data_IF_357131523862
#
_entry.id   IF_357131523862
#
_cell.length_a   1.000
_cell.length_b   1.000
_cell.length_c   1.000
_cell.angle_alpha   90.00
_cell.angle_beta   90.00
_cell.angle_gamma   90.00
#
_symmetry.space_group_name_H-M   'P 1'
#
loop_
_entity.id
_entity.type
_entity.pdbx_description
1 polymer ?
#
# COMPACT_ATOMS: atom_id res chain seq x y z
N UNK A 1 -7.29 -12.02 -4.21
CA UNK A 1 -6.56 -11.01 -4.42
C UNK A 1 -6.54 -10.29 -2.84
N UNK A 2 -5.81 -10.42 -1.76
CA UNK A 2 -5.76 -9.33 -0.64
C UNK A 2 -6.43 -8.32 -1.03
N UNK A 3 -7.08 -7.55 -0.13
CA UNK A 3 -7.81 -6.57 -0.22
C UNK A 3 -6.84 -5.06 0.14
N UNK A 4 -5.52 -5.72 1.08
CA UNK A 4 -4.18 -4.56 1.26
C UNK A 4 -3.54 -4.22 -0.24
N UNK A 5 -3.97 -5.45 -0.82
CA UNK A 5 -3.41 -5.50 -2.38
C UNK A 5 -3.79 -4.29 -3.20
N UNK A 6 -5.42 -4.97 -3.04
CA UNK A 6 -6.31 -3.35 -3.53
C UNK A 6 -5.69 -1.78 -3.36
N UNK A 7 -5.45 -1.81 -1.98
CA UNK A 7 -6.13 -0.77 -1.38
C UNK A 7 -4.69 0.15 -1.69
N UNK A 8 -3.15 -1.01 -1.67
CA UNK A 8 -1.66 -0.52 -2.40
C UNK A 8 -1.88 0.11 -3.67
N UNK A 9 -2.71 -0.61 -4.44
CA UNK A 9 -3.07 -0.31 -6.07
C UNK A 9 -3.64 0.96 -6.01
N UNK A 10 -4.62 1.08 -5.67
CA UNK A 10 -5.64 2.67 -5.85
C UNK A 10 -4.79 3.69 -5.05
N UNK A 11 -4.27 3.71 -3.87
CA UNK A 11 -3.80 4.63 -3.26
C UNK A 11 -2.52 5.08 -3.95
N UNK A 12 -1.38 4.37 -4.53
CA UNK A 12 -0.71 4.50 -5.53
C UNK A 12 -0.71 5.27 -6.77
N UNK A 13 -2.25 5.17 -7.26
CA UNK A 13 -2.70 5.06 -8.63
C UNK A 13 -2.86 6.60 -8.03
N UNK A 14 -3.89 6.87 -7.23
CA UNK A 14 -4.35 8.48 -6.98
C UNK A 14 -3.10 8.97 -6.70
N UNK A 15 -1.95 8.29 -5.83
CA UNK A 15 -1.14 9.38 -5.81
C UNK A 15 -0.08 9.87 -6.99
N UNK A 16 -0.04 8.80 -8.04
CA UNK A 16 0.39 9.27 -9.23
C UNK A 16 0.17 10.22 -9.93
N UNK A 17 -1.66 10.20 -10.04
CA UNK A 17 -2.27 11.23 -10.41
C UNK A 17 -2.17 12.76 -9.93
N UNK A 18 -1.96 12.73 -8.32
CA UNK A 18 -1.89 13.73 -7.54
C UNK A 18 -0.27 14.52 -7.88
N UNK A 19 0.28 13.23 -8.26
CA UNK A 19 2.12 13.87 -7.81
C UNK A 19 2.02 14.51 -9.35
N UNK A 20 2.05 14.39 -10.28
CA UNK A 20 1.62 14.92 -11.70
C UNK A 20 1.10 16.37 -11.63
N UNK A 21 -0.22 16.59 -10.86
CA UNK A 21 -0.85 17.86 -11.18
C UNK A 21 0.02 18.76 -10.14
N UNK A 22 1.01 17.81 -8.78
CA UNK A 22 1.63 19.26 -8.06
C UNK A 22 2.70 19.77 -9.24
N UNK A 23 3.79 18.41 -9.61
CA UNK A 23 4.34 19.18 -10.59
C UNK A 23 4.21 19.77 -11.41
N UNK A 24 3.05 20.02 -11.69
CA UNK A 24 2.26 21.09 -12.89
C UNK A 24 1.97 22.48 -12.03
N UNK A 25 2.50 22.48 -10.99
CA UNK A 25 2.26 24.03 -9.76
C UNK A 25 1.12 24.16 -8.90
N UNK A 26 0.36 22.82 -8.48
CA UNK A 26 -1.31 22.58 -8.10
C UNK A 26 -0.77 21.79 -6.78
N UNK A 27 -0.70 23.55 -6.16
CA UNK A 27 -0.32 22.74 -4.63
C UNK A 27 -1.44 21.99 -3.31
N UNK A 28 -2.50 22.25 -4.14
CA UNK A 28 -3.48 21.36 -3.51
C UNK A 28 -3.48 20.07 -3.65
N UNK A 29 -3.15 19.46 -4.61
CA UNK A 29 -2.62 18.51 -4.95
C UNK A 29 -1.61 18.14 -4.41
N UNK A 30 -0.80 18.35 -3.98
CA UNK A 30 0.43 18.35 -3.22
C UNK A 30 -0.02 17.70 -1.99
N UNK A 31 -0.87 18.42 -1.20
CA UNK A 31 -1.41 17.83 0.03
C UNK A 31 -1.97 16.56 -0.15
N UNK A 32 -2.97 16.09 -1.46
CA UNK A 32 -3.71 14.94 -1.45
C UNK A 32 -2.82 14.10 -2.35
N UNK A 33 -1.56 14.30 -2.85
CA UNK A 33 -0.41 13.30 -2.61
C UNK A 33 -0.18 12.81 -2.07
N UNK A 34 0.42 13.58 -0.14
CA UNK A 34 1.05 13.11 0.91
C UNK A 34 -0.05 12.17 1.38
N UNK A 35 -1.68 12.84 1.19
CA UNK A 35 -2.18 12.18 1.66
C UNK A 35 -2.63 9.95 1.40
N UNK A 36 -2.14 10.03 -0.24
CA UNK A 36 -2.16 9.01 -0.94
C UNK A 36 -1.00 8.26 -0.20
N UNK A 37 0.34 8.88 -0.32
CA UNK A 37 1.60 7.99 -0.10
C UNK A 37 1.30 7.77 1.58
N UNK A 38 0.21 8.50 2.62
CA UNK A 38 0.52 7.95 3.81
C UNK A 38 -0.62 6.24 3.53
N UNK A 39 -1.81 6.82 2.89
CA UNK A 39 -2.24 5.30 2.71
C UNK A 39 -1.40 3.93 2.03
N UNK A 40 -0.82 4.56 1.02
CA UNK A 40 0.20 3.43 0.33
C UNK A 40 1.04 2.88 1.42
N UNK A 41 1.29 3.88 2.72
CA UNK A 41 2.38 3.00 3.64
C UNK A 41 1.66 2.61 4.97
N UNK A 42 0.27 2.71 4.99
CA UNK A 42 -0.44 2.02 6.26
C UNK A 42 -1.26 1.21 5.25
N UNK A 43 -1.31 0.79 4.36
CA UNK A 43 -2.19 -0.58 3.93
C UNK A 43 -0.79 -1.28 3.78
N UNK A 44 0.99 -0.57 2.88
CA UNK A 44 1.57 -1.70 2.68
C UNK A 44 2.04 -2.57 4.01
N UNK A 45 2.12 -1.62 5.07
CA UNK A 45 2.41 -2.16 6.58
C UNK A 45 1.03 -3.32 6.84
N UNK A 46 0.10 -3.32 6.69
CA UNK A 46 -0.77 -4.19 7.08
C UNK A 46 -0.72 -5.39 6.06
N UNK A 47 0.13 -5.31 4.19
CA UNK A 47 0.26 -6.29 3.88
C UNK A 47 1.47 -6.91 4.31
N UNK A 48 2.66 -6.14 4.56
CA UNK A 48 3.98 -6.80 5.66
C UNK A 48 3.67 -8.33 6.63
N UNK A 49 2.24 -7.32 7.20
CA UNK A 49 2.00 -8.49 8.22
C UNK A 49 1.41 -9.93 7.72
N UNK A 50 0.29 -10.00 6.87
CA UNK A 50 -0.32 -11.10 6.17
C UNK A 50 1.07 -11.60 5.76
N UNK A 51 1.85 -11.25 5.28
CA UNK A 51 2.80 -12.09 4.32
C UNK A 51 3.37 -12.89 5.05
N UNK A 52 3.85 -12.26 6.49
CA UNK A 52 4.44 -12.93 7.88
C UNK A 52 3.58 -13.87 7.93
N UNK A 53 2.64 -13.51 8.66
CA UNK A 53 1.47 -14.57 8.95
C UNK A 53 1.55 -15.69 8.59
N UNK A 54 1.12 -15.59 6.93
CA UNK A 54 0.91 -16.58 5.75
C UNK A 54 2.28 -17.37 5.57
N UNK A 55 3.31 -16.59 5.72
CA UNK A 55 4.52 -17.75 5.58
C UNK A 55 4.94 -18.40 6.95
N UNK A 56 4.66 -18.05 8.30
CA UNK A 56 4.52 -18.30 9.59
C UNK A 56 3.51 -19.75 9.63
N UNK A 57 2.42 -19.72 8.67
CA UNK A 57 1.30 -20.74 8.67
C UNK A 57 2.10 -21.65 7.89
N UNK A 58 2.61 -21.44 6.88
CA UNK A 58 2.67 -22.21 5.89
C UNK A 58 4.21 -23.19 6.21
N UNK A 59 4.79 -22.31 7.32
CA UNK A 59 6.21 -22.72 7.76
C UNK A 59 5.86 -23.74 9.18
N UNK A 60 4.64 -24.22 9.66
CA UNK A 60 4.21 -24.13 11.00
C UNK A 60 3.63 -25.78 10.11
N UNK A 61 3.21 -25.59 8.89
CA UNK A 61 2.79 -26.94 8.32
C UNK A 61 3.40 -27.65 7.74
N UNK A 62 4.47 -27.00 7.22
CA UNK A 62 5.84 -27.37 6.42
C UNK A 62 6.74 -28.49 7.65
N UNK A 63 6.73 -27.66 9.29
CA UNK A 63 7.19 -28.72 10.29
C UNK A 63 6.77 -29.26 10.86
N UNK A 64 5.14 -29.77 10.51
CA UNK A 64 4.35 -30.48 11.17
C UNK A 64 4.27 -31.91 10.44
N UNK A 65 5.24 -32.06 9.46
CA UNK A 65 4.92 -33.06 8.47
C UNK A 65 6.00 -33.77 8.39
#
# INVERSE_FOLDING_TARGET
MSTQVEAIKAAFESFLEENEKFENGNGAAGTRARKALQEVTKAAKERRKEITDTKNARNSAAVSQ
#
